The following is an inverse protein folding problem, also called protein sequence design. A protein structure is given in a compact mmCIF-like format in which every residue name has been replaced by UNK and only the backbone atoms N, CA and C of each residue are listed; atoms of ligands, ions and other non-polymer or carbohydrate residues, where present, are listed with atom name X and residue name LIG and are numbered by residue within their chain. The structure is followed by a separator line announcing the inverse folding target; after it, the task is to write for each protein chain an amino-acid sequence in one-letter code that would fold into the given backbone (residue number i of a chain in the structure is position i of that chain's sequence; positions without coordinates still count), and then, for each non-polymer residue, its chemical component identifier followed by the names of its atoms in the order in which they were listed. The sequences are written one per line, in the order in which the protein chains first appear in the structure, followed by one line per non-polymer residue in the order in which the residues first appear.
data_IF_498846026866
#
_entry.id   IF_498846026866
#
_cell.length_a   1.000
_cell.length_b   1.000
_cell.length_c   1.000
_cell.angle_alpha   90.00
_cell.angle_beta   90.00
_cell.angle_gamma   90.00
#
_symmetry.space_group_name_H-M   'P 1'
#
loop_
_entity.id
_entity.type
_entity.pdbx_description
1 polymer ?
#
# COMPACT_ATOMS: atom_id res chain seq x y z
N UNK A 1 29.62 -15.24 1.03
CA UNK A 1 29.67 -14.25 1.07
C UNK A 1 30.29 -13.37 0.17
N UNK A 2 29.69 -12.62 -0.53
CA UNK A 2 29.87 -11.71 -1.84
C UNK A 2 31.67 -11.03 -1.45
N UNK A 3 32.45 -11.16 -2.34
CA UNK A 3 33.75 -10.34 -1.99
C UNK A 3 33.72 -8.49 -2.24
N UNK A 4 33.59 -7.75 -1.39
CA UNK A 4 34.10 -6.55 -1.17
C UNK A 4 34.17 -6.00 -2.05
N UNK A 5 33.55 -5.03 -3.09
CA UNK A 5 33.94 -4.14 -4.20
C UNK A 5 35.41 -4.01 -4.27
N UNK A 6 35.52 -2.60 -3.50
CA UNK A 6 37.14 -2.61 -3.07
C UNK A 6 38.09 -3.83 -3.35
N UNK A 7 37.81 -4.65 -2.60
CA UNK A 7 38.88 -6.12 -2.63
C UNK A 7 38.86 -6.59 -3.96
N UNK A 8 37.70 -6.65 -4.81
CA UNK A 8 37.68 -6.87 -5.74
C UNK A 8 37.99 -6.13 -6.95
N UNK A 9 37.93 -4.84 -7.02
CA UNK A 9 38.94 -3.79 -7.69
C UNK A 9 40.41 -3.87 -7.43
N UNK A 10 41.30 -4.13 -6.06
CA UNK A 10 42.80 -4.00 -6.02
C UNK A 10 43.25 -5.06 -6.59
N UNK A 11 42.35 -6.16 -7.50
CA UNK A 11 43.15 -7.43 -7.93
C UNK A 11 43.37 -7.04 -9.53
N UNK A 12 42.69 -6.13 -9.99
CA UNK A 12 42.91 -5.04 -11.23
C UNK A 12 43.17 -4.11 -11.52
N UNK A 13 44.06 -3.59 -10.52
CA UNK A 13 45.60 -2.54 -10.92
C UNK A 13 46.11 -2.50 -12.10
N UNK A 14 46.76 -1.49 -12.36
CA UNK A 14 47.91 -1.62 -13.38
C UNK A 14 49.04 -2.72 -12.79
N UNK A 15 49.41 -3.85 -13.69
CA UNK A 15 50.18 -4.41 -13.44
C UNK A 15 49.76 -5.71 -12.88
N UNK A 16 48.60 -5.39 -11.95
CA UNK A 16 48.75 -7.01 -11.40
C UNK A 16 47.44 -8.16 -12.62
N UNK A 17 47.72 -9.08 -12.30
CA UNK A 17 47.00 -10.25 -12.95
C UNK A 17 46.49 -11.30 -11.63
N UNK A 18 45.40 -11.08 -11.92
CA UNK A 18 44.34 -12.06 -10.66
C UNK A 18 44.59 -13.48 -10.91
N UNK A 19 44.66 -13.87 -9.93
CA UNK A 19 44.92 -15.60 -9.54
C UNK A 19 43.61 -16.31 -10.33
N UNK A 20 43.66 -17.39 -10.69
CA UNK A 20 42.07 -17.98 -11.15
C UNK A 20 41.11 -17.70 -10.09
N UNK A 21 41.48 -17.87 -8.94
CA UNK A 21 40.53 -18.14 -7.76
C UNK A 21 39.69 -16.63 -7.54
N UNK A 22 40.57 -15.34 -7.12
CA UNK A 22 40.53 -13.94 -7.65
C UNK A 22 39.59 -13.61 -8.72
N UNK A 23 39.73 -13.83 -9.78
CA UNK A 23 38.80 -13.90 -11.09
C UNK A 23 37.26 -14.68 -10.90
N UNK A 24 37.82 -15.58 -10.30
CA UNK A 24 36.64 -16.44 -9.75
C UNK A 24 35.61 -15.74 -8.91
N UNK A 25 36.10 -15.24 -8.12
CA UNK A 25 35.43 -14.81 -6.89
C UNK A 25 34.96 -13.22 -7.85
N UNK A 26 35.48 -12.71 -8.29
CA UNK A 26 34.71 -11.66 -8.80
C UNK A 26 33.54 -11.53 -9.66
N UNK A 27 33.24 -12.34 -10.79
CA UNK A 27 32.13 -12.97 -10.98
C UNK A 27 30.99 -13.92 -10.29
N UNK A 28 31.62 -14.40 -9.20
CA UNK A 28 30.65 -15.06 -8.12
C UNK A 28 30.44 -13.58 -6.94
N UNK A 29 30.38 -12.39 -7.12
CA UNK A 29 30.45 -11.30 -6.37
C UNK A 29 29.10 -10.49 -6.80
N UNK A 30 29.01 -11.24 -7.76
CA UNK A 30 27.81 -9.79 -8.27
C UNK A 30 26.59 -11.29 -9.01
N UNK A 31 24.97 -10.61 -8.97
CA UNK A 31 24.02 -11.19 -9.58
C UNK A 31 24.00 -10.97 -10.62
N UNK A 32 23.97 -12.67 -11.06
CA UNK A 32 23.66 -12.62 -12.72
C UNK A 32 22.55 -13.06 -13.39
N UNK A 33 22.49 -12.43 -14.53
CA UNK A 33 20.42 -12.00 -15.04
C UNK A 33 19.81 -13.25 -15.26
N UNK A 34 20.45 -14.66 -14.79
CA UNK A 34 19.58 -15.87 -14.65
C UNK A 34 19.32 -16.04 -12.94
N UNK A 35 19.76 -15.60 -12.35
CA UNK A 35 19.75 -15.69 -11.22
C UNK A 35 18.23 -15.05 -10.21
N UNK A 36 17.49 -15.64 -9.69
CA UNK A 36 16.58 -14.85 -9.03
C UNK A 36 17.49 -14.17 -7.47
N UNK A 37 16.58 -12.49 -7.69
CA UNK A 37 16.98 -11.74 -6.41
C UNK A 37 16.13 -12.16 -4.99
N UNK A 38 16.48 -12.78 -4.26
CA UNK A 38 15.47 -12.91 -3.45
C UNK A 38 15.16 -11.28 -2.73
N UNK A 39 13.45 -11.14 -1.83
CA UNK A 39 13.00 -9.85 -1.94
C UNK A 39 13.57 -9.25 -0.41
N UNK A 40 14.24 -10.06 0.03
CA UNK A 40 14.91 -9.84 1.68
C UNK A 40 16.23 -8.89 1.09
N UNK A 41 16.77 -9.00 0.14
CA UNK A 41 17.71 -8.46 -0.05
C UNK A 41 17.90 -7.31 -0.73
N UNK A 42 16.39 -6.59 -1.05
CA UNK A 42 15.92 -5.76 -2.14
C UNK A 42 16.23 -4.54 -0.78
N UNK A 43 16.83 -3.19 -0.81
CA UNK A 43 17.08 -2.32 -0.06
C UNK A 43 15.57 -1.73 0.17
N UNK A 44 14.77 -1.53 1.24
CA UNK A 44 13.62 -0.73 1.30
C UNK A 44 12.29 -1.36 0.60
N UNK A 45 12.86 -2.43 0.06
CA UNK A 45 11.25 -3.37 -0.43
C UNK A 45 10.13 -3.92 0.57
N UNK A 46 10.74 -4.44 1.75
CA UNK A 46 10.38 -4.63 2.87
C UNK A 46 8.79 -3.38 3.02
N UNK A 47 9.83 -2.39 3.72
CA UNK A 47 8.72 -1.53 4.38
C UNK A 47 8.31 -0.63 2.82
N UNK A 48 8.49 -0.80 1.69
CA UNK A 48 7.20 -0.30 0.98
C UNK A 48 5.97 -1.42 0.70
N UNK A 49 6.10 -2.44 1.08
CA UNK A 49 5.22 -3.66 1.29
C UNK A 49 4.41 -3.75 2.20
N UNK A 50 5.23 -3.15 3.16
CA UNK A 50 4.30 -2.95 4.78
C UNK A 50 3.26 -1.87 4.41
N UNK A 51 3.25 -1.00 3.63
CA UNK A 51 2.56 0.21 3.43
C UNK A 51 1.34 0.04 2.43
N UNK A 52 0.88 -0.97 1.92
CA UNK A 52 -0.01 -1.83 1.39
C UNK A 52 -1.00 -2.67 2.19
N UNK A 53 -2.10 -2.51 1.94
CA UNK A 53 -3.36 -3.49 2.89
C UNK A 53 -2.63 -5.07 1.91
N UNK A 54 -2.59 -5.95 3.36
CA UNK A 54 -2.66 -7.44 2.76
C UNK A 54 -3.97 -8.04 1.70
N UNK A 55 -4.04 -9.11 1.10
CA UNK A 55 -4.78 -9.44 0.28
C UNK A 55 -6.17 -9.87 1.13
N UNK A 56 -5.60 -10.47 2.59
CA UNK A 56 -6.49 -11.06 3.45
C UNK A 56 -7.34 -9.58 4.15
N UNK A 57 -6.69 -8.65 4.38
CA UNK A 57 -7.33 -7.34 5.10
C UNK A 57 -8.07 -6.79 3.91
N UNK A 58 -7.64 -6.65 2.64
CA UNK A 58 -8.97 -6.42 1.56
C UNK A 58 -9.85 -7.05 1.31
N UNK A 59 -9.57 -8.41 1.16
CA UNK A 59 -10.63 -9.17 1.44
C UNK A 59 -11.91 -9.25 2.34
N UNK A 60 -11.08 -8.96 3.46
CA UNK A 60 -12.42 -8.96 5.06
C UNK A 60 -12.98 -7.49 4.75
N UNK A 61 -12.31 -6.45 4.23
CA UNK A 61 -12.69 -4.97 3.81
C UNK A 61 -14.04 -4.84 2.98
N UNK A 62 -13.64 -6.00 1.70
CA UNK A 62 -15.17 -6.01 0.46
C UNK A 62 -16.06 -7.13 0.95
N UNK A 63 -15.88 -7.45 1.80
CA UNK A 63 -16.83 -8.29 2.23
C UNK A 63 -17.66 -8.15 3.82
N UNK A 64 -16.97 -7.36 4.14
CA UNK A 64 -17.87 -6.04 5.62
C UNK A 64 -18.66 -5.23 4.95
N UNK A 65 -20.21 -5.24 5.08
CA UNK A 65 -21.30 -4.43 4.61
C UNK A 65 -21.38 -3.15 5.44
N UNK A 66 -20.62 -3.29 6.68
CA UNK A 66 -20.57 -1.81 7.85
C UNK A 66 -18.70 -1.66 7.43
N UNK A 67 -18.44 -1.58 6.72
CA UNK A 67 -16.55 -0.91 6.01
C UNK A 67 -16.95 0.37 5.92
N UNK A 68 -17.43 1.14 5.74
CA UNK A 68 -17.68 2.62 5.56
C UNK A 68 -19.10 2.80 6.80
N UNK A 69 -19.62 2.15 7.29
CA UNK A 69 -21.09 2.32 7.96
C UNK A 69 -20.83 3.63 9.30
N UNK A 70 -19.33 4.29 9.75
CA UNK A 70 -18.67 5.42 10.06
C UNK A 70 -19.26 6.46 9.83
N UNK A 71 -19.17 6.64 8.05
CA UNK A 71 -18.99 7.91 7.05
C UNK A 71 -19.88 8.06 6.54
N UNK A 72 -19.99 6.60 5.80
CA UNK A 72 -20.92 6.76 4.67
C UNK A 72 -22.41 5.97 4.90
N UNK A 73 -23.67 6.82 4.48
CA UNK A 73 -24.44 6.05 4.48
C UNK A 73 -25.21 4.72 3.90
N UNK A 74 -25.51 3.76 4.45
CA UNK A 74 -26.06 2.76 3.81
C UNK A 74 -27.29 3.21 3.05
N UNK A 75 -27.44 2.29 1.32
CA UNK A 75 -28.65 2.76 1.11
C UNK A 75 -30.04 3.10 1.12
N UNK A 76 -30.08 1.73 2.50
CA UNK A 76 -31.16 1.61 2.92
C UNK A 76 -31.40 2.33 4.67
N UNK A 77 -30.63 3.28 4.40
CA UNK A 77 -29.88 4.58 6.03
C UNK A 77 -29.92 3.77 7.07
N UNK A 78 -30.43 2.30 7.10
CA UNK A 78 -30.03 1.62 8.32
C UNK A 78 -29.28 2.32 9.54
N UNK A 79 -27.87 2.19 9.23
CA UNK A 79 -26.84 2.83 9.95
C UNK A 79 -26.92 4.70 10.50
N UNK A 80 -27.93 5.26 9.94
CA UNK A 80 -28.00 7.07 10.90
C UNK A 80 -28.74 6.70 11.96
N UNK A 81 -28.32 7.55 12.88
CA UNK A 81 -29.04 7.69 13.84
C UNK A 81 -29.97 8.68 13.53
N UNK A 82 -30.91 9.24 14.89
CA UNK A 82 -31.84 10.33 14.80
C UNK A 82 -31.37 11.82 14.72
N UNK A 83 -30.17 11.80 15.27
CA UNK A 83 -29.07 13.02 14.85
C UNK A 83 -28.76 13.07 13.48
N UNK A 84 -28.26 12.33 12.81
CA UNK A 84 -27.77 12.39 11.96
C UNK A 84 -29.04 12.79 10.59
N UNK A 85 -30.04 11.97 11.12
CA UNK A 85 -31.62 12.56 10.07
C UNK A 85 -32.12 13.89 10.12
N UNK A 86 -31.56 14.36 11.43
CA UNK A 86 -32.11 15.76 11.69
C UNK A 86 -30.97 17.02 10.92
N UNK A 87 -30.05 16.49 10.68
CA UNK A 87 -28.69 17.12 10.80
C UNK A 87 -28.84 16.86 8.59
N UNK A 88 -29.44 16.11 8.45
CA UNK A 88 -29.47 15.99 7.19
C UNK A 88 -31.24 16.69 6.73
N UNK A 89 -31.94 16.74 6.98
CA UNK A 89 -33.02 17.50 7.12
C UNK A 89 -33.23 18.49 7.11
N UNK A 90 -32.12 19.73 7.81
CA UNK A 90 -31.71 20.84 7.69
C UNK A 90 -31.03 21.08 6.77
N UNK A 91 -29.97 20.31 6.27
CA UNK A 91 -29.13 20.60 5.17
C UNK A 91 -29.73 20.19 3.90
N UNK A 92 -30.84 19.84 3.55
CA UNK A 92 -31.64 19.70 2.48
C UNK A 92 -32.89 20.11 2.36
N UNK A 93 -33.30 20.88 3.72
CA UNK A 93 -34.21 21.85 3.45
C UNK A 93 -35.52 21.31 3.54
N UNK A 94 -35.51 19.70 3.90
CA UNK A 94 -36.93 18.73 3.88
C UNK A 94 -38.17 19.09 4.66
N UNK A 95 -37.71 20.24 5.88
CA UNK A 95 -38.51 21.04 6.87
C UNK A 95 -38.77 21.94 6.51
N UNK A 96 -38.69 22.59 5.05
CA UNK A 96 -39.40 23.68 5.12
C UNK A 96 -40.22 23.50 3.89
N UNK A 97 -41.68 24.39 4.30
CA UNK A 97 -42.73 24.06 3.59
C UNK A 97 -43.06 24.72 2.95
N UNK A 98 -42.78 24.55 1.14
CA UNK A 98 -42.80 25.73 -0.03
C UNK A 98 -43.67 26.91 0.27
N UNK A 99 -43.49 27.75 -0.06
CA UNK A 99 -44.31 28.87 0.11
C UNK A 99 -46.03 28.78 -0.60
N UNK A 100 -46.06 27.94 -1.44
CA UNK A 100 -47.79 27.95 -1.94
C UNK A 100 -48.35 26.44 -1.48
N UNK A 101 -47.87 25.70 -0.14
CA UNK A 101 -48.52 24.65 0.31
C UNK A 101 -49.50 25.48 1.01
N UNK A 102 -51.14 24.93 0.93
CA UNK A 102 -52.37 25.23 1.32
C UNK A 102 -51.83 24.76 3.12
N UNK A 103 -52.17 25.10 4.27
CA UNK A 103 -51.91 24.76 5.41
C UNK A 103 -53.82 24.43 5.52
N UNK A 104 -53.78 23.11 5.73
CA UNK A 104 -55.70 22.80 6.39
C UNK A 104 -55.63 23.03 7.69
N UNK A 105 -56.52 24.12 8.64
CA UNK A 105 -56.98 24.41 9.30
C UNK A 105 -57.67 23.01 10.18
#
# INVERSE_FOLDING_TARGET
MATPLNTLLSWFETGDFPTQAQFQASWSSFWHKDESIPMSQVSGLAGLFEQTASAQALSSHLNDSNAHAGYLAKLDASNLTAAHVNAWKNRLGVDEIPANTALVD
#
